data_IF_405235129507
#
_entry.id   IF_405235129507
#
_cell.length_a   1.000
_cell.length_b   1.000
_cell.length_c   1.000
_cell.angle_alpha   90.00
_cell.angle_beta   90.00
_cell.angle_gamma   90.00
#
_symmetry.space_group_name_H-M   'P 1'
#
loop_
_entity.id
_entity.type
_entity.pdbx_description
1 polymer ?
#
# COMPACT_ATOMS: atom_id res chain seq x y z
N UNK A 1 -24.64 -27.03 -51.45
CA UNK A 1 -22.94 -26.91 -51.19
C UNK A 1 -22.87 -25.59 -50.88
N UNK A 2 -23.86 -24.54 -50.88
CA UNK A 2 -23.73 -23.05 -50.37
C UNK A 2 -24.12 -23.08 -48.90
N UNK A 3 -24.79 -23.97 -48.43
CA UNK A 3 -25.10 -24.44 -47.12
C UNK A 3 -24.16 -24.60 -46.07
N UNK A 4 -23.09 -25.66 -46.27
CA UNK A 4 -22.23 -26.41 -45.45
C UNK A 4 -20.70 -25.24 -45.61
N UNK A 5 -20.58 -24.69 -46.84
CA UNK A 5 -19.21 -23.63 -46.80
C UNK A 5 -20.12 -22.49 -45.60
N UNK A 6 -21.29 -21.85 -45.49
CA UNK A 6 -21.76 -20.83 -44.82
C UNK A 6 -21.04 -20.94 -43.30
N UNK A 7 -22.02 -22.43 -42.41
CA UNK A 7 -21.15 -23.30 -41.69
C UNK A 7 -20.14 -23.37 -40.93
N UNK A 8 -19.19 -23.68 -41.87
CA UNK A 8 -17.45 -23.78 -41.82
C UNK A 8 -17.09 -22.35 -41.60
N UNK A 9 -17.56 -21.29 -42.07
CA UNK A 9 -16.96 -19.92 -41.74
C UNK A 9 -17.43 -19.18 -40.46
N UNK A 10 -18.95 -19.69 -40.10
CA UNK A 10 -19.31 -19.60 -38.88
C UNK A 10 -18.55 -19.70 -37.70
N UNK A 11 -17.91 -21.39 -37.77
CA UNK A 11 -16.95 -21.90 -37.01
C UNK A 11 -15.97 -21.14 -37.01
N UNK A 12 -15.48 -21.36 -37.88
CA UNK A 12 -14.61 -20.15 -38.29
C UNK A 12 -14.02 -19.08 -37.43
N UNK A 13 -14.99 -18.09 -37.67
CA UNK A 13 -15.30 -17.05 -36.94
C UNK A 13 -15.40 -16.78 -35.09
N UNK A 14 -16.24 -18.10 -35.17
CA UNK A 14 -16.40 -18.15 -33.58
C UNK A 14 -15.19 -18.40 -32.99
N UNK A 15 -14.16 -19.63 -33.47
CA UNK A 15 -13.14 -20.16 -33.21
C UNK A 15 -11.75 -18.76 -33.11
N UNK A 16 -12.28 -18.37 -33.87
CA UNK A 16 -11.25 -16.78 -33.49
C UNK A 16 -11.33 -16.34 -33.01
N UNK A 17 -12.25 -15.14 -32.88
CA UNK A 17 -13.16 -14.97 -31.25
C UNK A 17 -12.82 -15.16 -30.41
N UNK A 18 -13.16 -16.65 -29.93
CA UNK A 18 -12.74 -17.11 -28.75
C UNK A 18 -11.05 -17.34 -28.53
N UNK A 19 -10.59 -17.36 -29.74
CA UNK A 19 -9.09 -17.40 -29.34
C UNK A 19 -8.59 -15.60 -28.96
N UNK A 20 -8.94 -14.90 -29.61
CA UNK A 20 -9.24 -13.34 -29.02
C UNK A 20 -9.13 -13.36 -28.05
N UNK A 21 -10.31 -13.71 -27.10
CA UNK A 21 -10.82 -13.09 -25.82
C UNK A 21 -9.71 -14.16 -24.46
N UNK A 22 -9.58 -15.22 -25.23
CA UNK A 22 -8.43 -15.92 -24.20
C UNK A 22 -7.15 -15.31 -24.00
N UNK A 23 -6.82 -14.39 -25.70
CA UNK A 23 -5.49 -13.85 -25.60
C UNK A 23 -5.57 -12.32 -24.62
N UNK A 24 -7.01 -11.79 -24.52
CA UNK A 24 -6.83 -10.81 -24.08
C UNK A 24 -6.32 -10.89 -22.35
N UNK A 25 -5.65 -10.54 -21.98
CA UNK A 25 -5.44 -10.44 -20.48
C UNK A 25 -6.35 -10.24 -19.47
N UNK A 26 -6.69 -11.32 -18.42
CA UNK A 26 -7.80 -11.06 -17.34
C UNK A 26 -7.09 -10.06 -16.83
N UNK A 27 -6.96 -8.67 -16.69
CA UNK A 27 -6.80 -7.95 -15.71
C UNK A 27 -7.49 -8.02 -14.84
N UNK A 28 -7.28 -8.99 -13.57
CA UNK A 28 -8.48 -8.93 -12.72
C UNK A 28 -7.69 -7.99 -11.35
N UNK A 29 -8.24 -6.56 -11.88
CA UNK A 29 -8.04 -5.09 -11.27
C UNK A 29 -7.74 -5.35 -9.74
N UNK A 30 -8.36 -6.48 -9.20
CA UNK A 30 -8.17 -6.19 -7.65
C UNK A 30 -7.44 -6.60 -6.78
N UNK A 31 -5.76 -6.95 -7.23
CA UNK A 31 -5.16 -7.11 -6.87
C UNK A 31 -4.21 -6.32 -6.43
N UNK A 32 -4.19 -4.94 -6.16
CA UNK A 32 -3.40 -4.70 -6.12
C UNK A 32 -3.85 -3.08 -4.96
N UNK A 33 -4.59 -3.24 -3.93
CA UNK A 33 -4.93 -2.87 -2.37
C UNK A 33 -4.11 -3.65 -1.44
N UNK A 34 -3.11 -3.07 -1.24
CA UNK A 34 -1.82 -3.49 0.19
C UNK A 34 -1.68 -2.61 1.35
N UNK A 35 -2.47 -2.53 1.88
CA UNK A 35 -2.71 -1.68 3.56
C UNK A 35 -1.83 -2.47 4.73
N UNK A 36 -1.38 -1.77 5.16
CA UNK A 36 -0.39 -2.07 6.75
C UNK A 36 -0.16 -0.99 7.25
N UNK A 37 -0.16 -1.36 8.77
CA UNK A 37 -0.01 -0.62 9.84
C UNK A 37 1.12 -1.34 10.62
N UNK A 38 1.95 -0.63 10.59
CA UNK A 38 3.72 -0.97 11.19
C UNK A 38 3.07 -0.30 12.56
N UNK A 39 3.88 -1.00 13.86
CA UNK A 39 4.15 -0.32 15.04
C UNK A 39 5.44 -0.69 15.60
N UNK A 40 6.90 0.02 16.05
CA UNK A 40 7.72 -0.64 15.93
C UNK A 40 8.65 0.20 17.25
N UNK A 41 9.13 -0.44 18.39
CA UNK A 41 9.64 -0.14 19.46
C UNK A 41 11.02 0.21 18.66
N UNK A 42 11.52 1.04 18.73
CA UNK A 42 13.16 1.35 18.37
C UNK A 42 13.88 1.53 19.10
N UNK A 43 15.59 0.93 19.14
CA UNK A 43 16.43 0.74 19.73
C UNK A 43 17.00 2.14 20.81
N UNK A 44 16.85 3.55 20.04
CA UNK A 44 16.68 4.70 20.61
C UNK A 44 15.65 4.83 21.91
N UNK A 45 14.78 4.03 21.96
CA UNK A 45 13.52 4.52 23.08
C UNK A 45 12.64 5.41 22.05
N UNK A 46 12.47 5.26 20.91
CA UNK A 46 11.16 5.79 20.27
C UNK A 46 10.07 4.99 19.94
N UNK A 47 9.16 5.16 20.13
CA UNK A 47 7.82 4.72 19.45
C UNK A 47 7.68 4.68 17.79
N UNK A 48 7.75 4.15 17.00
CA UNK A 48 7.64 4.38 15.30
C UNK A 48 5.82 3.94 14.91
N UNK A 49 5.60 4.48 14.65
CA UNK A 49 3.97 3.63 13.85
C UNK A 49 3.80 4.09 12.27
N UNK A 50 4.06 3.15 11.43
CA UNK A 50 3.89 3.38 10.01
C UNK A 50 2.71 2.91 9.50
N UNK A 51 1.92 4.03 8.29
CA UNK A 51 1.10 3.90 7.58
C UNK A 51 1.59 3.51 5.84
N UNK A 52 1.16 1.86 5.53
CA UNK A 52 1.88 2.08 3.69
C UNK A 52 0.79 1.58 3.21
N UNK A 53 0.65 1.72 1.89
CA UNK A 53 0.18 1.59 1.13
C UNK A 53 0.58 1.52 -0.65
N UNK A 54 0.12 -0.08 -1.16
CA UNK A 54 1.20 -0.18 -2.21
C UNK A 54 2.17 -0.39 -1.89
N UNK A 55 3.31 -0.94 -0.85
CA UNK A 55 4.46 -0.35 -0.78
C UNK A 55 5.15 0.57 -0.90
N UNK A 56 4.23 1.87 -0.59
CA UNK A 56 4.51 3.03 -0.46
C UNK A 56 4.12 3.82 0.90
N UNK A 57 5.53 4.28 1.59
CA UNK A 57 5.04 5.10 3.07
C UNK A 57 4.05 6.33 2.62
N UNK A 58 2.76 5.93 3.01
CA UNK A 58 2.04 7.28 3.15
C UNK A 58 2.28 8.15 4.26
N UNK A 59 2.39 7.46 5.83
CA UNK A 59 2.29 8.57 6.75
C UNK A 59 3.12 8.05 7.84
N UNK A 60 4.18 8.44 8.76
CA UNK A 60 4.56 7.70 9.50
C UNK A 60 4.99 8.77 11.03
N UNK A 61 4.44 8.25 11.80
CA UNK A 61 4.24 8.73 13.81
C UNK A 61 5.76 8.36 14.18
N UNK A 62 6.67 9.04 14.96
CA UNK A 62 7.38 9.04 15.96
C UNK A 62 6.90 9.71 16.82
N UNK A 63 7.08 9.07 18.02
CA UNK A 63 6.80 9.57 19.77
C UNK A 63 8.24 9.29 19.94
N UNK A 64 8.67 10.22 20.52
CA UNK A 64 10.26 10.39 21.25
C UNK A 64 10.06 11.17 22.69
N UNK A 65 9.85 10.58 23.96
CA UNK A 65 9.91 10.74 25.09
C UNK A 65 10.88 12.17 25.45
N UNK A 66 12.10 12.13 25.22
CA UNK A 66 13.69 13.07 25.49
C UNK A 66 13.25 14.43 24.27
N UNK A 67 12.71 14.47 23.84
CA UNK A 67 12.50 15.45 22.77
C UNK A 67 13.60 15.81 21.75
N UNK A 68 14.15 14.61 22.07
CA UNK A 68 15.29 14.33 20.70
C UNK A 68 14.75 14.27 19.35
N UNK A 69 14.87 15.15 18.17
CA UNK A 69 14.07 14.92 16.79
C UNK A 69 14.80 13.65 16.37
N UNK A 70 14.30 12.53 16.13
CA UNK A 70 14.36 10.95 15.46
C UNK A 70 15.51 11.22 14.01
N UNK A 71 16.66 10.77 14.43
CA UNK A 71 17.29 11.18 12.76
C UNK A 71 16.99 9.28 12.01
N UNK A 72 15.90 10.13 11.65
CA UNK A 72 15.62 8.54 10.92
C UNK A 72 16.59 8.28 9.63
N UNK A 73 17.38 7.61 9.77
CA UNK A 73 18.82 7.55 9.01
C UNK A 73 17.73 6.47 7.99
N UNK A 74 17.67 7.48 6.09
CA UNK A 74 17.39 6.48 5.37
C UNK A 74 16.27 6.46 4.84
N UNK A 75 15.19 7.96 5.45
CA UNK A 75 13.42 8.03 4.91
C UNK A 75 13.28 9.22 5.61
N UNK A 76 13.99 10.44 5.20
CA UNK A 76 12.98 11.93 5.48
C UNK A 76 12.34 11.91 4.09
N UNK A 77 11.16 10.95 4.87
CA UNK A 77 9.25 11.46 3.82
C UNK A 77 9.13 12.28 4.46
N UNK A 78 8.66 13.54 3.62
CA UNK A 78 8.07 14.46 3.67
C UNK A 78 6.66 14.31 5.04
N UNK A 79 6.31 13.37 4.88
CA UNK A 79 5.34 12.95 5.69
C UNK A 79 5.36 12.40 7.23
N UNK A 80 5.99 12.79 8.18
CA UNK A 80 6.24 12.10 9.43
C UNK A 80 6.21 13.52 10.25
N UNK A 81 5.30 13.08 10.91
CA UNK A 81 4.73 13.56 12.21
C UNK A 81 5.12 13.68 13.79
N UNK A 82 5.91 14.24 13.93
CA UNK A 82 6.99 14.41 15.15
C UNK A 82 5.88 14.58 16.16
N UNK A 83 5.52 13.64 17.56
CA UNK A 83 5.25 14.21 18.65
C UNK A 83 6.35 13.60 19.81
N UNK A 84 6.22 14.87 20.41
CA UNK A 84 7.28 14.92 21.49
C UNK A 84 6.14 15.36 22.49
N UNK A 85 5.81 13.87 23.51
CA UNK A 85 4.94 14.22 25.02
C UNK A 85 5.85 14.38 25.77
N UNK A 86 5.37 16.01 26.57
CA UNK A 86 5.87 15.89 28.18
C UNK A 86 5.91 14.71 29.25
N UNK A 87 6.97 14.98 29.69
CA UNK A 87 6.60 13.71 30.79
C UNK A 87 6.22 14.32 31.91
N UNK A 88 5.42 13.98 32.57
CA UNK A 88 4.92 14.44 34.10
C UNK A 88 4.78 13.34 35.18
N UNK A 89 5.61 13.34 35.83
CA UNK A 89 5.49 11.82 36.95
C UNK A 89 5.54 11.05 36.29
N UNK A 90 6.56 10.80 35.37
CA UNK A 90 6.71 9.03 34.29
C UNK A 90 5.96 8.66 33.65
N UNK A 91 4.93 9.74 33.11
CA UNK A 91 3.56 9.32 32.40
C UNK A 91 4.04 10.53 31.35
N UNK A 92 3.75 9.74 29.67
CA UNK A 92 3.50 10.30 28.48
C UNK A 92 2.14 11.47 28.83
N UNK A 93 2.47 12.79 28.68
CA UNK A 93 1.10 13.75 28.26
C UNK A 93 1.12 14.23 27.10
N UNK A 94 0.21 13.60 26.07
CA UNK A 94 0.12 14.38 25.04
C UNK A 94 -0.78 15.42 24.96
N UNK A 95 -0.96 16.40 24.51
CA UNK A 95 -2.21 17.53 24.44
C UNK A 95 -2.60 17.55 23.00
N UNK A 96 -3.91 17.24 23.03
CA UNK A 96 -4.31 17.51 21.92
C UNK A 96 -5.30 19.23 21.62
N UNK A 97 -5.08 20.40 21.00
CA UNK A 97 -6.41 21.24 20.57
C UNK A 97 -7.33 20.80 19.79
#
# INVERSE_FOLDING_TARGET
MQRQTWLKVTMLVVAFVLVLSLLSPGYAKAADFTFNINIVRQSDGSTCGELWLKDGLLWRVAILPDGARPVSRGTATSNTTLIIPDIIKGMFVIKFE
#
